data_IF_470921330012
#
_entry.id   IF_470921330012
#
_cell.length_a   1.000
_cell.length_b   1.000
_cell.length_c   1.000
_cell.angle_alpha   90.00
_cell.angle_beta   90.00
_cell.angle_gamma   90.00
#
_symmetry.space_group_name_H-M   'P 1'
#
loop_
_entity.id
_entity.type
_entity.pdbx_description
1 polymer ?
#
# COMPACT_ATOMS: atom_id res chain seq x y z
N UNK A 1 -1.43 -3.53 24.56
CA UNK A 1 -2.33 -4.69 23.84
C UNK A 1 -1.77 -5.22 22.92
N UNK A 2 -2.34 -6.11 22.61
CA UNK A 2 -1.48 -7.63 21.66
C UNK A 2 -1.74 -6.55 20.08
N UNK A 3 -1.09 -5.67 19.34
CA UNK A 3 -1.42 -4.39 17.88
C UNK A 3 -0.86 -5.67 17.04
N UNK A 4 -0.82 -6.66 17.04
CA UNK A 4 -0.36 -7.97 15.55
C UNK A 4 -1.56 -8.14 15.18
N UNK A 5 -2.01 -7.96 14.10
CA UNK A 5 -2.71 -8.15 12.82
C UNK A 5 -2.46 -10.18 12.74
N UNK A 6 -3.67 -10.17 12.43
CA UNK A 6 -3.96 -11.98 12.18
C UNK A 6 -4.71 -11.81 10.94
N UNK A 7 -4.51 -12.83 9.73
CA UNK A 7 -5.24 -13.00 8.54
C UNK A 7 -6.67 -13.25 8.93
N UNK A 8 -7.24 -12.89 8.08
CA UNK A 8 -9.19 -12.73 7.57
C UNK A 8 -10.02 -12.63 6.75
N UNK A 9 -11.12 -13.02 6.76
CA UNK A 9 -11.99 -13.01 5.55
C UNK A 9 -13.09 -11.89 6.23
N UNK A 10 -12.78 -11.36 7.60
CA UNK A 10 -14.27 -10.45 7.53
C UNK A 10 -14.14 -9.40 7.39
N UNK A 11 -14.57 -8.59 6.92
CA UNK A 11 -14.41 -7.29 5.72
C UNK A 11 -14.03 -6.14 7.37
N UNK A 12 -14.97 -6.48 8.05
CA UNK A 12 -15.06 -5.32 9.39
C UNK A 12 -14.21 -5.44 10.41
N UNK A 13 -13.25 -6.39 10.58
CA UNK A 13 -12.06 -6.69 11.02
C UNK A 13 -10.99 -6.01 10.19
N UNK A 14 -10.81 -6.57 8.94
CA UNK A 14 -10.20 -5.64 8.40
C UNK A 14 -9.80 -3.87 8.25
N UNK A 15 -11.26 -3.37 8.12
CA UNK A 15 -11.51 -2.35 8.41
C UNK A 15 -10.97 -1.23 9.98
N UNK A 16 -11.67 -2.39 10.71
CA UNK A 16 -11.11 -1.79 11.93
C UNK A 16 -9.38 -2.43 12.36
N UNK A 17 -8.89 -3.27 11.62
CA UNK A 17 -7.32 -3.29 12.15
C UNK A 17 -6.86 -1.99 11.06
N UNK A 18 -6.88 -1.73 9.88
CA UNK A 18 -6.62 -0.38 9.02
C UNK A 18 -6.65 0.79 9.94
N UNK A 19 -7.87 1.22 10.64
CA UNK A 19 -8.00 2.17 11.53
C UNK A 19 -7.43 1.79 12.33
N UNK A 20 -6.73 1.34 13.34
CA UNK A 20 -6.44 0.55 14.33
C UNK A 20 -4.45 0.90 14.78
N UNK A 21 -4.53 -0.06 13.73
CA UNK A 21 -3.02 -0.83 13.45
C UNK A 21 -2.31 0.33 12.24
N UNK A 22 -2.87 0.77 11.29
CA UNK A 22 -2.43 0.87 10.21
C UNK A 22 -1.98 -0.22 8.95
N UNK A 23 -2.82 -1.50 8.81
CA UNK A 23 -2.66 -2.34 7.92
C UNK A 23 -3.22 -3.32 8.43
N UNK A 24 -4.22 -4.56 7.46
CA UNK A 24 -4.51 -5.72 7.48
C UNK A 24 -4.16 -6.42 6.72
N UNK A 25 -4.58 -8.11 7.34
CA UNK A 25 -4.21 -9.29 6.51
C UNK A 25 -5.22 -9.82 5.54
N UNK A 26 -5.67 -10.28 4.72
CA UNK A 26 -6.66 -10.09 4.41
C UNK A 26 -6.87 -12.04 3.88
N UNK A 27 -7.47 -12.93 3.81
CA UNK A 27 -6.80 -14.43 3.04
C UNK A 27 -8.09 -14.32 2.40
N UNK A 28 -8.19 -15.77 1.14
CA UNK A 28 -8.85 -15.96 0.58
C UNK A 28 -9.39 -15.51 -0.51
N UNK A 29 -8.81 -14.05 -1.41
CA UNK A 29 -9.20 -13.31 -1.67
C UNK A 29 -8.94 -13.63 -3.68
N UNK A 30 -8.08 -14.02 -3.39
CA UNK A 30 -7.75 -14.35 -4.70
C UNK A 30 -8.05 -16.35 -4.82
N UNK A 31 -8.73 -16.98 -6.13
CA UNK A 31 -8.32 -17.81 -6.48
C UNK A 31 -7.30 -18.73 -6.54
N UNK A 32 -6.87 -19.87 -6.32
CA UNK A 32 -5.24 -20.54 -6.15
C UNK A 32 -5.22 -20.46 -7.90
N UNK A 33 -6.31 -20.97 -8.86
CA UNK A 33 -5.39 -20.59 -10.13
C UNK A 33 -4.60 -19.56 -10.75
N UNK A 34 -5.63 -18.76 -10.05
CA UNK A 34 -5.47 -17.24 -10.14
C UNK A 34 -3.97 -16.97 -10.45
N UNK A 35 -3.79 -17.19 -8.82
CA UNK A 35 -2.42 -17.04 -8.17
C UNK A 35 -1.11 -17.90 -8.93
N UNK A 36 -1.91 -18.97 -9.24
CA UNK A 36 -0.87 -19.95 -9.95
C UNK A 36 -0.53 -19.00 -11.00
N UNK A 37 -1.15 -19.13 -12.15
CA UNK A 37 -1.11 -18.14 -13.56
C UNK A 37 -0.18 -17.14 -13.15
N UNK A 38 -1.00 -16.05 -12.94
CA UNK A 38 -0.09 -14.85 -12.01
C UNK A 38 1.45 -14.70 -12.08
N UNK A 39 1.84 -15.92 -11.26
CA UNK A 39 3.14 -16.31 -10.89
C UNK A 39 4.23 -16.66 -11.94
N UNK A 40 3.29 -17.87 -12.79
CA UNK A 40 3.85 -18.17 -14.16
C UNK A 40 4.20 -17.20 -14.87
N UNK A 41 3.37 -15.96 -14.87
CA UNK A 41 3.57 -14.76 -15.86
C UNK A 41 4.14 -14.15 -15.72
N UNK A 42 4.84 -13.90 -14.17
CA UNK A 42 5.53 -12.94 -13.94
C UNK A 42 6.97 -13.84 -13.94
N UNK A 43 7.09 -14.69 -13.79
CA UNK A 43 8.40 -15.31 -14.38
C UNK A 43 8.59 -15.95 -15.53
N UNK A 44 8.29 -15.64 -16.31
CA UNK A 44 7.96 -15.89 -18.08
C UNK A 44 8.42 -14.13 -17.90
N UNK A 45 8.15 -13.18 -17.59
CA UNK A 45 8.06 -11.42 -18.36
C UNK A 45 9.45 -11.71 -17.88
N UNK A 46 9.93 -11.83 -16.52
CA UNK A 46 11.08 -11.82 -15.47
C UNK A 46 12.16 -12.53 -16.52
N UNK A 47 11.92 -13.31 -17.00
CA UNK A 47 12.90 -13.86 -18.06
C UNK A 47 13.07 -13.72 -19.15
N UNK A 48 12.17 -13.29 -19.99
CA UNK A 48 12.12 -12.75 -21.22
C UNK A 48 12.90 -11.05 -21.11
N UNK A 49 12.54 -10.41 -20.06
CA UNK A 49 13.55 -9.52 -19.95
C UNK A 49 14.95 -9.56 -19.62
N UNK A 50 15.00 -10.66 -18.60
CA UNK A 50 16.74 -10.86 -18.79
C UNK A 50 17.32 -11.09 -20.37
N UNK A 51 16.46 -12.16 -20.83
CA UNK A 51 16.83 -12.51 -22.39
C UNK A 51 17.42 -11.61 -23.09
N UNK A 52 16.39 -10.16 -22.84
CA UNK A 52 16.67 -9.22 -23.56
C UNK A 52 17.16 -8.12 -23.63
N UNK A 53 18.06 -8.54 -22.09
CA UNK A 53 18.86 -7.40 -21.76
C UNK A 53 18.71 -5.97 -20.97
N UNK A 54 16.71 -6.42 -20.42
CA UNK A 54 15.99 -5.08 -19.81
C UNK A 54 15.83 -5.67 -18.52
N UNK A 55 16.36 -6.15 -17.99
CA UNK A 55 16.23 -6.90 -17.10
C UNK A 55 16.42 -5.54 -15.85
N UNK A 56 15.89 -4.96 -14.96
CA UNK A 56 16.02 -3.86 -14.10
C UNK A 56 16.15 -5.05 -12.44
N UNK A 57 17.51 -4.67 -11.82
CA UNK A 57 17.76 -5.63 -10.61
C UNK A 57 18.39 -4.32 -9.71
N UNK A 58 17.94 -4.49 -8.28
CA UNK A 58 18.52 -3.83 -7.50
C UNK A 58 18.55 -4.48 -6.43
N UNK A 59 18.88 -3.91 -4.71
CA UNK A 59 18.81 -4.22 -3.79
C UNK A 59 19.78 -6.00 -3.55
N UNK A 60 21.20 -5.69 -4.51
CA UNK A 60 21.08 -7.07 -4.51
C UNK A 60 20.69 -7.91 -5.67
N UNK A 61 19.57 -8.76 -5.81
CA UNK A 61 19.16 -9.46 -6.67
C UNK A 61 17.69 -9.42 -6.56
N UNK A 62 17.18 -8.39 -6.20
CA UNK A 62 15.48 -8.16 -6.80
C UNK A 62 15.32 -7.76 -8.04
N UNK A 63 14.59 -8.46 -8.65
CA UNK A 63 14.65 -8.17 -10.16
C UNK A 63 13.01 -7.21 -9.98
N UNK A 64 12.77 -5.95 -10.39
CA UNK A 64 11.62 -5.71 -10.63
C UNK A 64 10.56 -5.64 -11.99
N UNK A 65 9.72 -6.26 -11.88
CA UNK A 65 8.76 -6.14 -13.24
C UNK A 65 7.88 -5.12 -13.00
N UNK A 66 8.33 -4.05 -13.73
CA UNK A 66 7.43 -2.44 -13.65
C UNK A 66 6.04 -2.75 -14.51
N UNK A 67 5.02 -1.86 -14.38
CA UNK A 67 3.93 -1.69 -15.36
C UNK A 67 3.64 -3.27 -15.61
N UNK A 68 3.46 -3.79 -14.88
CA UNK A 68 2.84 -5.40 -14.94
C UNK A 68 1.35 -5.53 -15.51
N UNK A 69 0.15 -4.16 -15.54
CA UNK A 69 -0.98 -4.34 -16.16
C UNK A 69 -0.71 -4.32 -17.73
N UNK A 70 0.54 -4.18 -18.45
CA UNK A 70 0.94 -3.81 -19.71
C UNK A 70 0.88 -5.73 -19.95
N UNK A 71 1.42 -6.38 -19.29
CA UNK A 71 2.29 -7.30 -19.90
C UNK A 71 1.61 -8.76 -19.59
N UNK A 72 0.13 -8.54 -19.25
CA UNK A 72 -0.49 -9.87 -19.22
C UNK A 72 -1.63 -9.50 -18.73
N UNK A 73 -2.68 -10.54 -19.36
CA UNK A 73 -4.67 -10.42 -18.92
C UNK A 73 -4.71 -10.67 -17.19
N UNK A 74 -3.81 -11.48 -16.91
CA UNK A 74 -3.97 -12.14 -15.28
C UNK A 74 -3.75 -11.33 -14.17
N UNK A 75 -2.69 -10.13 -14.17
CA UNK A 75 -2.80 -9.17 -13.85
C UNK A 75 -3.75 -8.06 -13.21
N UNK A 76 -4.54 -7.77 -14.78
CA UNK A 76 -5.53 -7.11 -14.79
C UNK A 76 -7.12 -8.23 -13.60
N UNK A 77 -6.69 -8.95 -14.18
CA UNK A 77 -7.62 -10.29 -13.51
C UNK A 77 -7.46 -10.25 -11.87
N UNK A 78 -6.45 -10.30 -11.43
CA UNK A 78 -5.80 -10.55 -10.28
C UNK A 78 -6.55 -9.23 -9.26
N UNK A 79 -6.23 -7.91 -9.71
CA UNK A 79 -6.49 -6.71 -9.46
C UNK A 79 -8.10 -5.96 -9.21
N UNK A 80 -9.05 -7.68 -10.10
CA UNK A 80 -10.23 -6.91 -9.95
C UNK A 80 -10.98 -8.46 -9.50
N UNK A 81 -10.10 -9.66 -9.20
CA UNK A 81 -11.20 -10.53 -9.02
C UNK A 81 -11.83 -10.67 -7.55
N UNK A 82 -11.70 -9.22 -6.53
CA UNK A 82 -12.15 -9.94 -5.34
C UNK A 82 -12.79 -7.66 -5.42
N UNK A 83 -13.81 -7.98 -4.97
CA UNK A 83 -14.75 -7.10 -4.18
C UNK A 83 -13.74 -6.15 -2.94
N UNK A 84 -13.38 -7.66 -2.11
CA UNK A 84 -13.17 -7.03 -1.06
C UNK A 84 -11.73 -5.98 -0.71
N UNK A 85 -10.45 -6.48 -1.56
CA UNK A 85 -9.40 -5.57 -2.19
C UNK A 85 -9.71 -3.99 -2.54
N UNK A 86 -10.70 -3.46 -3.63
CA UNK A 86 -11.65 -2.67 -4.29
C UNK A 86 -12.17 -2.11 -2.77
N UNK A 87 -12.83 -2.97 -2.18
CA UNK A 87 -13.19 -2.02 -1.10
C UNK A 87 -13.02 -1.84 0.37
N UNK A 88 -11.73 -2.12 0.49
CA UNK A 88 -10.70 -2.07 1.34
C UNK A 88 -10.15 -0.36 0.76
N UNK A 89 -9.43 -0.49 -0.34
CA UNK A 89 -9.35 0.65 -0.88
C UNK A 89 -10.14 1.72 -0.87
N UNK A 90 -11.77 1.62 -1.26
CA UNK A 90 -12.67 2.25 -1.04
C UNK A 90 -12.63 2.99 0.54
N UNK A 91 -12.46 1.92 1.69
CA UNK A 91 -12.95 2.80 2.57
C UNK A 91 -11.82 3.75 3.42
N UNK A 92 -10.43 3.51 2.36
CA UNK A 92 -9.10 4.53 3.00
C UNK A 92 -9.38 5.12 2.09
N UNK A 93 -9.64 5.50 1.19
CA UNK A 93 -9.30 6.74 -0.24
C UNK A 93 -10.76 7.26 -0.64
N UNK A 94 -11.94 6.53 -0.14
CA UNK A 94 -13.29 6.85 -0.51
C UNK A 94 -13.36 6.51 -2.02
N UNK A 95 -14.58 6.98 -2.76
CA UNK A 95 -15.04 6.16 -4.24
C UNK A 95 -14.51 6.55 -5.20
N UNK A 96 -13.53 7.77 -5.40
CA UNK A 96 -12.63 7.75 -6.48
C UNK A 96 -11.19 7.46 -6.02
N UNK A 97 -10.86 6.94 -7.04
CA UNK A 97 -8.96 6.21 -6.71
C UNK A 97 -8.84 5.91 -8.02
N UNK A 98 -7.29 6.38 -8.20
CA UNK A 98 -6.78 5.55 -9.37
C UNK A 98 -5.47 4.92 -9.10
N UNK A 99 -5.57 3.69 -9.93
CA UNK A 99 -4.37 2.76 -9.86
C UNK A 99 -2.52 3.90 -10.16
N UNK A 100 -1.99 4.12 -8.95
CA UNK A 100 -1.19 4.62 -9.47
C UNK A 100 0.21 3.63 -10.22
N UNK A 101 0.47 2.72 -9.21
CA UNK A 101 1.59 1.60 -9.77
C UNK A 101 1.41 0.43 -9.71
N UNK A 102 1.73 -0.19 -10.76
CA UNK A 102 1.73 -2.05 -10.69
C UNK A 102 3.29 -2.54 -10.89
N UNK A 103 3.68 -3.44 -9.58
CA UNK A 103 4.99 -3.90 -10.04
C UNK A 103 5.15 -5.43 -9.53
N UNK A 104 5.85 -6.27 -9.94
CA UNK A 104 5.67 -7.58 -9.15
C UNK A 104 7.49 -7.61 -8.99
N UNK A 105 7.86 -7.13 -7.91
CA UNK A 105 9.35 -7.26 -7.48
C UNK A 105 9.25 -9.01 -7.23
N UNK A 106 10.69 -9.49 -7.57
CA UNK A 106 11.09 -10.93 -7.28
C UNK A 106 12.26 -11.00 -6.45
N UNK A 107 11.90 -11.10 -5.27
CA UNK A 107 13.17 -10.83 -4.13
C UNK A 107 13.40 -12.21 -3.99
N UNK A 108 15.13 -12.31 -4.84
CA UNK A 108 16.03 -13.25 -4.98
C UNK A 108 16.79 -13.54 -3.56
N UNK A 109 18.12 -15.11 -3.63
CA UNK A 109 18.62 -14.92 -2.48
C UNK A 109 19.79 -13.70 -2.78
N UNK A 110 20.07 -13.44 -1.20
CA UNK A 110 21.08 -12.37 -1.32
C UNK A 110 20.23 -10.64 -1.24
N UNK A 111 18.90 -10.63 -1.41
CA UNK A 111 18.26 -9.68 -1.55
C UNK A 111 18.55 -8.88 -0.11
N UNK A 112 18.99 -7.70 0.37
CA UNK A 112 19.23 -6.67 1.33
C UNK A 112 17.76 -6.17 1.80
N UNK A 113 17.49 -6.14 3.03
CA UNK A 113 16.52 -5.68 3.52
C UNK A 113 16.43 -4.39 3.26
N UNK A 114 15.58 -3.73 3.21
CA UNK A 114 14.91 -2.01 2.83
C UNK A 114 15.39 -1.30 4.49
N UNK A 115 15.42 -0.44 4.32
CA UNK A 115 15.75 0.86 5.35
C UNK A 115 13.62 0.90 5.95
N UNK A 116 13.99 1.22 6.71
CA UNK A 116 12.17 1.46 7.23
C UNK A 116 11.95 2.80 6.32
N UNK A 117 10.67 2.92 6.08
CA UNK A 117 9.84 3.98 5.42
C UNK A 117 8.72 3.86 5.01
N UNK A 118 8.16 4.91 4.59
CA UNK A 118 6.51 5.25 4.59
C UNK A 118 6.37 5.15 3.07
N UNK A 119 5.48 4.80 2.47
CA UNK A 119 5.47 4.89 0.56
C UNK A 119 4.71 6.50 0.26
N UNK A 120 3.86 6.34 1.26
CA UNK A 120 3.27 8.05 1.35
C UNK A 120 4.12 9.09 1.94
N UNK A 121 4.39 9.78 0.89
CA UNK A 121 5.27 10.97 1.45
C UNK A 121 3.97 12.65 1.23
N UNK A 122 5.12 13.78 1.80
CA UNK A 122 3.75 14.53 2.01
C UNK A 122 2.67 14.82 0.89
N UNK A 123 1.78 15.80 1.38
CA UNK A 123 0.55 15.42 0.23
C UNK A 123 0.47 17.28 0.77
N UNK A 124 -0.25 17.65 -0.26
CA UNK A 124 -0.81 18.83 -0.54
C UNK A 124 -1.69 19.33 0.81
N UNK A 125 -2.20 20.52 1.26
CA UNK A 125 -3.63 20.94 2.19
C UNK A 125 -4.83 20.54 1.20
N UNK A 126 -6.14 20.19 2.20
CA UNK A 126 -7.04 20.06 1.29
C UNK A 126 -7.71 21.04 1.98
N UNK A 127 -8.72 22.41 1.24
CA UNK A 127 -9.58 23.17 1.80
C UNK A 127 -10.53 23.11 2.51
N UNK A 128 -10.86 22.50 3.77
CA UNK A 128 -12.45 22.69 4.42
C UNK A 128 -12.57 23.48 5.48
N UNK A 129 -13.56 23.94 4.96
CA UNK A 129 -14.46 24.61 6.71
C UNK A 129 -15.76 24.12 7.11
N UNK A 130 -15.92 23.73 8.35
CA UNK A 130 -14.54 23.35 9.29
C UNK A 130 -13.89 22.00 8.71
N UNK A 131 -12.58 21.92 8.95
CA UNK A 131 -11.85 20.88 9.16
C UNK A 131 -12.02 19.66 10.10
N UNK A 132 -12.52 18.78 8.87
CA UNK A 132 -13.01 17.78 9.36
C UNK A 132 -12.33 16.25 8.36
N UNK A 133 -12.43 15.34 8.87
CA UNK A 133 -11.90 13.81 8.48
C UNK A 133 -12.38 13.69 7.23
N UNK A 134 -12.12 13.67 6.17
CA UNK A 134 -12.58 13.62 4.71
C UNK A 134 -11.50 12.39 3.55
N UNK A 135 -11.54 11.32 3.39
CA UNK A 135 -11.23 10.79 2.75
C UNK A 135 -11.12 11.88 1.22
N UNK A 136 -9.62 11.31 0.55
CA UNK A 136 -9.44 12.10 -0.59
C UNK A 136 -10.38 11.89 -1.62
N UNK A 137 -10.76 10.87 -1.98
CA UNK A 137 -11.86 10.28 -3.18
C UNK A 137 -13.04 10.93 -3.17
N UNK A 138 -13.49 11.41 -2.01
CA UNK A 138 -14.35 12.37 -1.99
C UNK A 138 -14.19 13.76 -1.98
N UNK A 139 -13.17 14.51 -1.84
CA UNK A 139 -12.36 15.82 -2.61
C UNK A 139 -12.04 14.89 -4.32
N UNK A 140 -12.82 16.54 -4.88
CA UNK A 140 -12.51 16.32 -6.34
C UNK A 140 -10.85 17.16 -6.20
N UNK A 141 -10.36 17.17 -7.67
CA UNK A 141 -9.03 17.96 -7.94
C UNK A 141 -9.22 19.65 -7.93
N UNK A 142 -10.63 20.42 -7.56
CA UNK A 142 -10.68 21.55 -7.22
C UNK A 142 -10.58 21.75 -5.80
N UNK A 143 -10.30 21.00 -5.01
CA UNK A 143 -10.01 21.48 -3.36
C UNK A 143 -8.75 20.79 -3.08
N UNK A 144 -7.84 20.87 -4.19
CA UNK A 144 -6.57 20.95 -3.76
C UNK A 144 -6.24 22.09 -3.39
N UNK A 145 -5.45 22.66 -2.52
CA UNK A 145 -4.76 23.66 -2.46
C UNK A 145 -3.21 23.65 -2.91
N UNK A 146 -2.45 24.46 -3.39
CA UNK A 146 -1.09 23.97 -3.86
C UNK A 146 -0.53 24.98 -2.72
N UNK A 147 -0.94 25.91 -2.28
CA UNK A 147 -0.52 26.92 -0.62
C UNK A 147 -0.28 26.10 0.65
N UNK A 148 0.94 27.32 0.89
CA UNK A 148 0.84 26.66 2.06
C UNK A 148 0.00 27.60 3.43
N UNK A 149 -0.78 27.37 3.65
CA UNK A 149 -1.87 27.58 4.79
C UNK A 149 -1.40 26.42 5.59
N UNK A 150 -0.95 26.47 6.84
CA UNK A 150 -0.67 25.80 8.31
C UNK A 150 -2.38 26.07 8.78
N UNK A 151 -2.73 24.65 8.70
CA UNK A 151 -3.88 24.57 9.80
C UNK A 151 -4.12 23.15 10.88
N UNK A 152 -4.29 23.77 11.86
CA UNK A 152 -4.04 22.73 13.06
C UNK A 152 -5.09 21.17 12.41
N UNK A 153 -4.40 19.93 12.50
CA UNK A 153 -5.44 19.18 12.30
C UNK A 153 -4.75 17.74 13.17
N UNK A 154 -5.98 17.33 13.56
CA UNK A 154 -5.82 15.77 14.73
C UNK A 154 -5.11 14.84 13.77
N UNK A 155 -4.53 14.46 12.32
CA UNK A 155 -3.29 13.70 11.62
C UNK A 155 -2.61 14.69 10.85
N UNK A 156 -1.27 14.57 10.35
CA UNK A 156 -0.66 15.61 9.59
C UNK A 156 -1.18 15.90 8.32
N UNK A 157 -1.89 14.48 7.60
CA UNK A 157 -2.04 13.97 6.23
C UNK A 157 -3.43 13.03 6.01
N UNK A 158 -4.15 14.05 5.43
CA UNK A 158 -5.32 12.27 5.37
C UNK A 158 -4.67 11.51 4.17
N UNK A 159 -5.02 10.14 4.24
CA UNK A 159 -4.59 9.08 3.20
C UNK A 159 -4.88 9.46 1.97
N UNK A 160 -4.24 9.62 1.11
CA UNK A 160 -3.98 9.34 -0.35
C UNK A 160 -3.58 8.41 -0.96
N UNK A 161 -2.80 7.35 -0.21
CA UNK A 161 -3.10 6.27 -0.89
C UNK A 161 -3.09 5.00 -0.08
N UNK A 162 -3.14 3.81 -0.77
CA UNK A 162 -3.04 2.13 -0.38
C UNK A 162 -2.04 1.44 -0.96
N UNK A 163 -1.11 0.71 -0.08
CA UNK A 163 -0.54 0.11 -0.52
C UNK A 163 -1.11 -1.50 -0.70
N UNK A 164 -1.62 -1.75 -1.92
CA UNK A 164 -1.93 -3.50 -1.80
C UNK A 164 -0.79 -4.35 -2.22
N UNK A 165 -0.53 -5.20 -1.49
CA UNK A 165 0.44 -6.60 -1.43
C UNK A 165 -0.28 -7.81 -1.96
N UNK A 166 -0.08 -8.36 -2.77
CA UNK A 166 -0.71 -9.24 -3.12
C UNK A 166 0.70 -10.67 -3.26
N UNK A 167 0.27 -11.66 -2.65
CA UNK A 167 1.37 -12.50 -1.75
C UNK A 167 1.25 -13.81 -2.78
N UNK A 168 2.05 -13.69 -4.20
CA UNK A 168 1.63 -14.31 -5.58
C UNK A 168 2.92 -15.47 -4.66
N UNK A 169 3.36 -15.90 -3.61
CA UNK A 169 4.47 -16.60 -3.28
C UNK A 169 4.05 -16.59 -1.62
N UNK A 170 4.87 -17.82 -0.93
CA UNK A 170 4.38 -17.74 0.83
C UNK A 170 5.14 -16.45 1.26
N UNK A 171 4.74 -15.81 2.49
CA UNK A 171 5.65 -14.80 2.57
C UNK A 171 6.09 -15.35 4.35
N UNK A 172 7.37 -15.91 4.46
CA UNK A 172 7.91 -16.39 6.06
C UNK A 172 8.92 -15.45 6.30
N UNK A 173 9.43 -15.87 7.80
CA UNK A 173 10.41 -15.43 8.36
C UNK A 173 11.44 -15.82 7.43
N UNK A 174 12.05 -16.59 6.70
CA UNK A 174 12.75 -17.27 6.11
C UNK A 174 13.52 -16.65 4.93
N UNK A 175 12.44 -16.05 3.98
CA UNK A 175 12.17 -15.68 2.65
C UNK A 175 12.02 -13.89 2.93
N UNK A 176 12.02 -13.07 4.09
CA UNK A 176 11.48 -12.10 3.80
C UNK A 176 10.60 -11.54 3.80
N UNK A 177 9.89 -12.17 4.70
CA UNK A 177 7.82 -11.27 4.50
C UNK A 177 8.20 -9.84 4.97
N UNK A 178 7.35 -8.91 4.78
CA UNK A 178 7.33 -7.52 4.99
C UNK A 178 6.95 -7.20 6.22
N UNK A 179 7.58 -6.57 7.06
CA UNK A 179 7.80 -6.23 8.55
C UNK A 179 6.66 -4.81 8.61
N UNK A 180 5.93 -5.07 9.41
CA UNK A 180 4.92 -3.19 9.26
C UNK A 180 5.35 -3.21 10.51
N UNK A 181 5.69 -2.00 11.29
CA UNK A 181 5.44 -1.14 12.78
C UNK A 181 4.32 -0.68 12.78
N UNK A 182 3.39 -1.71 14.01
CA UNK A 182 1.94 -1.23 14.24
C UNK A 182 2.17 0.32 14.27
N UNK A 183 1.08 1.04 13.96
CA UNK A 183 0.97 3.02 14.42
C UNK A 183 0.83 2.73 15.84
N UNK A 184 1.90 3.72 16.54
CA UNK A 184 2.04 4.26 17.90
C UNK A 184 0.78 4.96 18.19
N UNK A 185 -0.07 4.49 19.61
CA UNK A 185 -1.16 5.22 19.88
C UNK A 185 -0.61 6.92 19.72
N UNK A 186 -1.71 7.75 19.82
CA UNK A 186 -1.42 9.19 19.70
C UNK A 186 -0.47 9.56 20.97
N UNK A 187 0.96 10.20 20.86
CA UNK A 187 1.11 10.49 22.43
C UNK A 187 0.56 11.76 22.06
N UNK A 188 -0.34 11.75 23.57
CA UNK A 188 -0.88 13.01 24.14
C UNK A 188 0.57 13.73 24.47
N UNK A 189 0.94 15.42 23.79
CA UNK A 189 1.90 15.72 23.77
C UNK A 189 1.58 16.81 24.78
N UNK A 190 1.43 16.82 26.25
CA UNK A 190 1.03 17.62 26.84
C UNK A 190 2.36 18.49 26.84
N UNK A 191 2.98 18.59 26.57
CA UNK A 191 4.07 19.19 26.42
C UNK A 191 4.07 20.65 25.50
N UNK A 192 3.61 22.12 25.95
CA UNK A 192 4.53 22.79 25.30
C UNK A 192 5.40 23.29 24.82
N UNK A 193 5.69 23.28 23.46
CA UNK A 193 7.10 23.84 23.59
C UNK A 193 7.51 25.12 23.36
N UNK A 194 7.43 25.44 24.40
CA UNK A 194 8.04 27.09 24.73
C UNK A 194 8.90 27.41 23.59
N UNK A 195 7.85 28.56 22.73
CA UNK A 195 7.93 29.48 22.10
C UNK A 195 9.68 30.11 22.28
N UNK A 196 10.58 30.04 21.52
CA UNK A 196 11.31 30.97 21.10
C UNK A 196 11.67 31.44 19.61
N UNK A 197 11.91 32.84 19.94
CA UNK A 197 11.95 33.78 18.61
C UNK A 197 12.71 33.28 17.90
#
# INVERSE_FOLDING_TARGET
MNTRVSPTTDLDKARHDLDVVGYCIVEGVAPDDLVVRTRERILEQARAERDAGRAFVQDGNTQWIANVLNKGAEFLELLTCSATSLELCRYVLGQGFILSCSNAPIAGPATGRMKMHTDQFWTPAIHQEPLTYSRLGANGLDRSEVGHSAVSRDYLFPPCMVTLIWAITDFTANNGATVFVPRQPPVRSSARLPARF
#
